data_IF_298884910525
#
_entry.id   IF_298884910525
#
_cell.length_a   1.000
_cell.length_b   1.000
_cell.length_c   1.000
_cell.angle_alpha   90.00
_cell.angle_beta   90.00
_cell.angle_gamma   90.00
#
_symmetry.space_group_name_H-M   'P 1'
#
loop_
_entity.id
_entity.type
_entity.pdbx_description
1 polymer ?
#
# COMPACT_ATOMS: atom_id res chain seq x y z
N UNK A 1 -16.86 -20.71 13.84
CA UNK A 1 -16.45 -19.57 14.23
C UNK A 1 -14.42 -18.95 14.70
N UNK A 2 -14.36 -20.50 15.54
CA UNK A 2 -13.04 -20.71 15.16
C UNK A 2 -12.05 -20.64 13.97
N UNK A 3 -12.08 -20.92 12.95
CA UNK A 3 -10.97 -21.38 11.96
C UNK A 3 -10.98 -19.99 11.22
N UNK A 4 -12.35 -19.12 10.93
CA UNK A 4 -12.71 -18.39 10.51
C UNK A 4 -12.15 -16.66 10.94
N UNK A 5 -11.94 -16.89 12.44
CA UNK A 5 -11.03 -15.95 13.53
C UNK A 5 -9.98 -16.47 13.27
N UNK A 6 -9.21 -17.97 12.93
CA UNK A 6 -7.76 -18.08 13.25
C UNK A 6 -7.11 -17.28 11.54
N UNK A 7 -8.37 -17.50 10.87
CA UNK A 7 -7.48 -17.28 9.44
C UNK A 7 -7.73 -15.70 9.08
N UNK A 8 -8.98 -14.92 9.92
CA UNK A 8 -8.69 -13.46 9.51
C UNK A 8 -6.92 -12.87 10.54
N UNK A 9 -7.32 -13.44 11.63
CA UNK A 9 -5.66 -13.24 12.74
C UNK A 9 -4.76 -13.39 12.16
N UNK A 10 -4.43 -14.57 11.14
CA UNK A 10 -3.13 -14.98 10.53
C UNK A 10 -2.79 -14.11 9.08
N UNK A 11 -4.07 -13.66 8.51
CA UNK A 11 -3.88 -12.68 7.32
C UNK A 11 -3.44 -11.40 7.62
N UNK A 12 -4.18 -10.86 8.68
CA UNK A 12 -3.73 -9.64 9.40
C UNK A 12 -2.39 -9.59 10.16
N UNK A 13 -1.50 -10.32 10.22
CA UNK A 13 -0.29 -10.54 10.42
C UNK A 13 0.30 -10.24 9.13
N UNK A 14 -0.11 -10.77 7.62
CA UNK A 14 0.63 -10.81 6.83
C UNK A 14 -0.19 -9.33 6.24
N UNK A 15 -1.21 -8.40 6.40
CA UNK A 15 -1.50 -7.34 6.19
C UNK A 15 -0.33 -6.02 7.05
N UNK A 16 -0.47 -6.18 8.38
CA UNK A 16 1.27 -5.87 9.00
C UNK A 16 1.98 -5.76 8.84
N UNK A 17 2.65 -7.29 8.23
CA UNK A 17 3.71 -7.21 7.78
C UNK A 17 4.09 -6.55 5.76
N UNK A 18 2.63 -6.31 5.17
CA UNK A 18 2.64 -5.72 4.25
C UNK A 18 2.70 -4.56 4.24
N UNK A 19 2.66 -3.75 5.17
CA UNK A 19 2.45 -2.70 5.81
C UNK A 19 3.35 -1.94 6.21
N UNK A 20 4.09 -2.92 7.20
CA UNK A 20 5.31 -2.71 7.62
C UNK A 20 6.50 -2.47 6.47
N UNK A 21 6.39 -3.14 5.28
CA UNK A 21 7.79 -3.00 4.55
C UNK A 21 7.23 -2.21 3.69
N UNK A 22 5.84 -2.11 3.36
CA UNK A 22 5.80 -1.43 1.80
C UNK A 22 5.21 0.18 2.31
N UNK A 23 4.97 0.42 3.51
CA UNK A 23 4.22 1.75 3.95
C UNK A 23 2.76 1.45 3.71
N UNK A 24 2.16 1.74 2.66
CA UNK A 24 1.39 1.36 2.21
C UNK A 24 0.30 -0.26 1.44
N UNK A 25 1.11 -0.79 1.35
CA UNK A 25 0.43 -2.38 1.03
C UNK A 25 -0.49 -3.19 2.14
N UNK A 26 -0.67 -3.08 3.32
CA UNK A 26 -1.39 -3.49 4.19
C UNK A 26 -3.22 -2.86 3.84
N UNK A 27 -2.95 -1.56 3.81
CA UNK A 27 -4.37 -1.31 3.32
C UNK A 27 -5.22 -1.60 2.18
N UNK A 28 -4.51 -2.21 1.04
CA UNK A 28 -4.81 -2.78 0.27
C UNK A 28 -5.83 -3.94 0.47
N UNK A 29 -5.05 -4.52 1.33
CA UNK A 29 -5.38 -5.66 1.69
C UNK A 29 -6.63 -6.05 2.99
N UNK A 30 -6.42 -5.14 3.56
CA UNK A 30 -7.30 -4.80 5.18
C UNK A 30 -8.89 -4.41 4.40
N UNK A 31 -9.36 -4.04 3.45
CA UNK A 31 -10.99 -3.93 2.80
C UNK A 31 -11.25 -4.95 2.48
N UNK A 32 -10.44 -5.71 1.36
CA UNK A 32 -11.13 -7.17 0.80
C UNK A 32 -11.24 -8.14 1.82
N UNK A 33 -10.20 -8.32 2.67
CA UNK A 33 -9.80 -9.36 3.66
C UNK A 33 -11.16 -9.17 4.80
N UNK A 34 -11.25 -8.19 5.14
CA UNK A 34 -12.76 -7.66 5.92
C UNK A 34 -13.54 -7.95 5.41
N UNK A 35 -14.27 -7.62 4.31
CA UNK A 35 -15.62 -7.90 3.46
C UNK A 35 -15.49 -9.13 3.01
N UNK A 36 -14.58 -10.18 1.93
CA UNK A 36 -15.04 -11.25 1.59
C UNK A 36 -14.02 -12.50 3.29
N UNK A 37 -13.52 -12.21 3.92
CA UNK A 37 -13.04 -13.57 5.21
C UNK A 37 -14.01 -12.62 6.21
N UNK A 38 -14.19 -11.56 6.91
CA UNK A 38 -14.75 -11.48 8.30
C UNK A 38 -16.33 -11.54 8.00
N UNK A 39 -16.86 -11.10 6.70
CA UNK A 39 -18.17 -11.21 6.25
C UNK A 39 -18.35 -9.39 6.50
N UNK A 40 -18.16 -8.83 6.88
CA UNK A 40 -18.48 -7.64 6.96
C UNK A 40 -19.31 -6.58 5.84
N UNK A 41 -20.15 -5.94 6.33
CA UNK A 41 -20.94 -5.02 4.97
C UNK A 41 -19.88 -4.16 4.38
N UNK A 42 -19.95 -3.63 3.47
CA UNK A 42 -18.81 -2.83 2.70
C UNK A 42 -18.30 -1.66 3.49
N UNK A 43 -19.43 -0.78 3.55
CA UNK A 43 -19.01 0.29 4.71
C UNK A 43 -18.36 0.04 6.11
N UNK A 44 -18.70 -1.05 6.76
CA UNK A 44 -17.87 -1.81 8.29
C UNK A 44 -16.78 -1.93 7.62
N UNK A 45 -16.65 -2.90 6.88
CA UNK A 45 -15.22 -2.70 6.36
C UNK A 45 -14.23 -1.75 5.91
N UNK A 46 -14.84 -0.65 5.84
CA UNK A 46 -14.13 0.25 5.10
C UNK A 46 -13.45 1.02 6.42
N UNK A 47 -14.65 0.90 6.98
CA UNK A 47 -14.34 1.73 9.01
C UNK A 47 -13.31 1.35 9.77
N UNK A 48 -13.28 -0.01 10.01
CA UNK A 48 -12.77 -1.14 10.19
C UNK A 48 -11.02 -1.00 10.01
N UNK A 49 -11.50 -0.79 8.36
CA UNK A 49 -9.80 -0.41 7.50
C UNK A 49 -9.31 0.38 8.05
N UNK A 50 -10.25 1.82 8.21
CA UNK A 50 -9.60 2.80 8.09
C UNK A 50 -8.77 3.25 9.78
N UNK A 51 -9.91 2.85 10.45
CA UNK A 51 -8.84 2.42 12.02
C UNK A 51 -8.05 1.36 12.10
N UNK A 52 -8.17 0.20 11.50
CA UNK A 52 -6.88 -0.58 11.75
C UNK A 52 -5.46 -0.40 11.14
N UNK A 53 -5.56 0.19 9.79
CA UNK A 53 -4.81 0.92 8.79
C UNK A 53 -4.43 2.19 9.69
N UNK A 54 -5.29 3.45 10.52
CA UNK A 54 -4.67 4.76 11.12
C UNK A 54 -3.43 4.29 12.29
N UNK A 55 -4.23 3.13 13.08
CA UNK A 55 -3.26 2.64 14.33
C UNK A 55 -1.84 1.83 13.66
N UNK A 56 -2.15 1.19 13.28
CA UNK A 56 -0.54 0.56 12.30
C UNK A 56 -0.20 1.35 11.76
N UNK A 57 -0.48 2.34 10.84
CA UNK A 57 0.59 3.34 10.58
C UNK A 57 1.07 4.25 11.84
N UNK A 58 0.28 4.36 12.64
CA UNK A 58 0.76 5.56 13.57
C UNK A 58 2.33 4.83 14.51
N UNK A 59 1.88 3.78 14.63
CA UNK A 59 2.98 2.65 15.49
C UNK A 59 4.06 2.29 14.59
N UNK A 60 4.25 2.35 13.06
CA UNK A 60 4.96 1.91 11.74
C UNK A 60 6.06 3.26 11.71
N UNK A 61 5.23 4.85 11.77
CA UNK A 61 5.88 5.52 12.02
C UNK A 61 7.09 5.64 12.94
N UNK A 62 6.66 5.35 14.29
CA UNK A 62 7.71 5.26 15.22
C UNK A 62 8.93 4.74 14.91
N UNK A 63 8.47 3.50 14.18
CA UNK A 63 9.76 2.57 13.54
C UNK A 63 10.52 3.20 12.61
N UNK A 64 9.59 3.90 11.41
CA UNK A 64 10.49 4.33 10.33
C UNK A 64 11.19 5.81 10.96
N UNK A 65 10.93 6.21 11.86
CA UNK A 65 11.12 7.58 12.26
C UNK A 65 12.99 7.56 13.14
N UNK A 66 12.98 6.28 13.90
CA UNK A 66 14.12 5.48 13.96
C UNK A 66 15.17 5.69 13.57
N UNK A 67 14.46 5.13 12.27
CA UNK A 67 15.95 4.83 11.34
C UNK A 67 15.81 6.24 10.53
N UNK A 68 15.63 7.28 10.87
CA UNK A 68 15.73 8.62 9.95
C UNK A 68 14.95 8.68 8.60
N UNK A 69 14.51 7.41 8.46
CA UNK A 69 13.24 7.57 6.93
C UNK A 69 12.03 8.42 7.01
N UNK A 70 11.79 9.47 7.21
CA UNK A 70 10.64 10.43 7.91
C UNK A 70 11.19 11.84 7.84
N UNK A 71 10.16 12.49 6.19
CA UNK A 71 10.46 13.85 6.59
C UNK A 71 9.15 14.41 6.78
N UNK A 72 9.11 14.99 7.89
CA UNK A 72 8.08 15.54 8.72
C UNK A 72 7.29 16.42 7.73
N UNK A 73 8.14 17.59 7.56
CA UNK A 73 7.74 18.91 6.87
C UNK A 73 6.49 18.26 5.73
N UNK A 74 6.70 17.66 4.84
CA UNK A 74 6.24 16.90 3.66
C UNK A 74 5.64 15.96 4.07
N UNK A 75 5.34 15.36 4.88
CA UNK A 75 4.08 14.59 5.70
C UNK A 75 3.24 15.03 6.57
N UNK A 76 3.93 16.24 7.27
CA UNK A 76 2.97 17.30 7.67
C UNK A 76 1.59 18.05 6.52
N UNK A 77 2.37 18.56 5.81
CA UNK A 77 2.06 19.44 4.62
C UNK A 77 0.84 18.65 4.08
N UNK A 78 1.46 17.54 3.14
CA UNK A 78 0.38 16.22 2.52
C UNK A 78 -0.45 15.86 3.06
N UNK A 79 -0.05 15.79 4.65
CA UNK A 79 -1.17 15.04 5.55
C UNK A 79 -2.31 15.41 6.56
N UNK A 80 -2.33 17.01 6.46
CA UNK A 80 -2.87 18.39 6.61
C UNK A 80 -3.97 18.16 5.72
N UNK A 81 -3.75 18.55 4.36
CA UNK A 81 -4.33 18.75 2.62
C UNK A 81 -5.02 17.43 2.94
N UNK A 82 -3.91 16.20 3.01
CA UNK A 82 -5.29 15.06 3.10
C UNK A 82 -6.22 14.64 3.81
N UNK A 83 -6.35 14.92 4.90
CA UNK A 83 -7.21 15.12 6.18
C UNK A 83 -8.65 15.99 5.73
N UNK A 84 -8.71 17.29 5.39
CA UNK A 84 -9.45 17.56 4.62
C UNK A 84 -10.28 17.27 3.63
N UNK A 85 -9.47 16.37 2.86
CA UNK A 85 -10.17 15.98 1.58
C UNK A 85 -10.81 14.35 1.83
N UNK A 86 -10.10 13.34 3.02
CA UNK A 86 -10.28 12.21 3.66
C UNK A 86 -11.87 12.21 4.22
N UNK A 87 -11.65 13.19 4.81
CA UNK A 87 -13.31 13.81 6.15
C UNK A 87 -14.16 13.77 5.13
N UNK A 88 -13.87 14.80 4.06
CA UNK A 88 -15.15 15.37 3.14
C UNK A 88 -15.62 13.94 2.50
N UNK A 89 -14.17 13.05 1.58
CA UNK A 89 -14.44 12.03 1.03
C UNK A 89 -15.09 10.99 1.41
N UNK A 90 -14.86 11.07 3.15
CA UNK A 90 -15.52 9.43 4.10
C UNK A 90 -17.23 10.26 4.59
N UNK A 91 -17.63 11.48 4.36
CA UNK A 91 -19.00 11.29 5.08
C UNK A 91 -19.55 11.61 3.01
N UNK A 92 -18.93 11.38 2.21
CA UNK A 92 -19.70 11.49 0.61
C UNK A 92 -19.46 9.86 0.41
N UNK A 93 -18.60 9.20 0.81
CA UNK A 93 -18.47 7.73 0.76
C UNK A 93 -19.79 6.55 1.48
N UNK A 94 -19.94 7.63 2.41
CA UNK A 94 -21.31 6.93 3.38
C UNK A 94 -22.66 6.84 2.62
N UNK A 95 -22.61 7.50 1.59
CA UNK A 95 -24.13 7.82 0.74
C UNK A 95 -23.65 6.84 -0.57
N UNK A 96 -22.28 6.69 -1.15
CA UNK A 96 -22.49 5.61 -2.03
C UNK A 96 -22.88 4.42 -2.06
N UNK A 97 -23.18 3.46 -2.88
CA UNK A 97 -23.11 2.17 -2.72
C UNK A 97 -22.00 1.55 -3.13
N UNK A 98 -21.70 0.36 -2.06
CA UNK A 98 -20.50 -0.20 -1.87
C UNK A 98 -19.70 -0.44 -2.71
N UNK A 99 -20.59 -1.35 -3.62
CA UNK A 99 -20.14 -1.91 -5.31
C UNK A 99 -18.98 -0.94 -6.14
N UNK A 100 -20.04 0.71 -6.12
CA UNK A 100 -19.29 1.11 -7.00
C UNK A 100 -17.89 1.95 -6.10
N UNK A 101 -18.10 1.58 -4.99
CA UNK A 101 -16.42 2.04 -3.90
C UNK A 101 -15.24 0.81 -4.34
N UNK A 102 -15.47 -0.12 -4.08
CA UNK A 102 -15.10 -1.46 -4.64
C UNK A 102 -14.26 -1.23 -6.06
N UNK A 103 -15.20 -0.91 -7.34
CA UNK A 103 -14.87 -0.89 -8.65
C UNK A 103 -14.01 0.34 -8.58
N UNK A 104 -14.06 1.70 -8.22
CA UNK A 104 -13.40 2.64 -8.24
C UNK A 104 -12.16 2.16 -7.65
N UNK A 105 -12.25 1.46 -6.21
CA UNK A 105 -10.61 1.34 -6.09
C UNK A 105 -9.64 0.32 -6.73
N UNK A 106 -10.76 -0.70 -7.59
CA UNK A 106 -9.69 -1.44 -8.08
C UNK A 106 -8.89 -0.68 -9.15
N UNK A 107 -9.79 -0.03 -10.24
CA UNK A 107 -9.30 0.81 -11.04
C UNK A 107 -8.37 1.44 -10.93
N UNK A 108 -8.41 2.15 -9.50
CA UNK A 108 -7.00 2.98 -9.36
C UNK A 108 -5.91 2.14 -8.33
N UNK A 109 -6.34 1.17 -8.29
CA UNK A 109 -4.66 0.67 -7.95
C UNK A 109 -3.99 -0.17 -9.03
N UNK A 110 -4.75 -0.40 -10.08
CA UNK A 110 -4.38 -0.71 -11.41
C UNK A 110 -3.90 0.64 -11.71
N UNK A 111 -3.83 1.76 -11.90
CA UNK A 111 -3.79 2.75 -12.37
C UNK A 111 -2.41 3.40 -11.33
N UNK A 112 -2.68 3.14 -10.55
CA UNK A 112 -1.49 3.25 -9.54
C UNK A 112 0.17 1.87 -9.78
N UNK A 113 -0.29 1.29 -9.82
CA UNK A 113 0.71 -0.05 -10.16
C UNK A 113 0.82 0.49 -11.32
N UNK A 114 0.94 0.38 -12.55
CA UNK A 114 1.02 0.56 -14.08
C UNK A 114 2.19 2.11 -13.83
N UNK A 115 1.35 2.91 -13.09
CA UNK A 115 2.18 4.40 -12.59
C UNK A 115 3.68 4.27 -12.72
N UNK A 116 3.32 3.05 -11.46
CA UNK A 116 4.88 2.16 -10.37
C UNK A 116 5.64 1.36 -11.47
N UNK A 117 5.63 0.93 -11.87
CA UNK A 117 5.96 -0.14 -12.81
C UNK A 117 6.47 0.50 -14.15
N UNK A 118 6.05 1.43 -14.65
CA UNK A 118 6.61 2.40 -15.93
C UNK A 118 7.63 3.07 -15.53
N UNK A 119 8.34 2.64 -14.38
CA UNK A 119 9.31 3.29 -14.06
C UNK A 119 9.36 4.69 -14.14
N UNK A 120 10.40 5.71 -13.32
CA UNK A 120 11.07 6.81 -13.77
C UNK A 120 11.52 6.34 -14.78
N UNK A 121 11.61 7.71 -16.29
CA UNK A 121 12.81 7.54 -17.12
C UNK A 121 13.69 8.16 -16.24
N UNK A 122 14.68 7.30 -16.89
CA UNK A 122 15.95 8.15 -16.48
C UNK A 122 16.49 9.40 -16.57
N UNK A 123 16.13 10.60 -16.49
CA UNK A 123 16.54 11.49 -16.63
C UNK A 123 18.21 12.33 -16.14
N UNK A 124 18.81 11.72 -17.18
CA UNK A 124 20.17 11.42 -17.20
C UNK A 124 20.93 11.98 -15.95
N UNK A 125 22.08 12.05 -15.50
CA UNK A 125 22.93 12.52 -14.18
C UNK A 125 23.80 13.29 -14.93
N UNK A 126 23.27 14.39 -15.84
CA UNK A 126 24.60 15.52 -16.14
C UNK A 126 24.09 16.59 -15.74
N UNK A 127 24.76 17.03 -14.80
CA UNK A 127 24.82 18.26 -13.44
C UNK A 127 23.92 18.26 -12.61
N UNK A 128 24.96 18.40 -11.41
CA UNK A 128 24.07 18.85 -10.48
C UNK A 128 23.30 20.35 -10.37
N UNK A 129 22.57 20.25 -10.94
CA UNK A 129 21.16 20.76 -10.51
C UNK A 129 20.50 20.57 -8.86
N UNK A 130 21.22 22.00 -8.21
CA UNK A 130 20.49 21.78 -6.61
C UNK A 130 18.75 21.98 -6.44
N UNK A 131 18.17 21.03 -5.94
CA UNK A 131 16.69 20.36 -5.96
C UNK A 131 16.40 22.16 -5.30
N UNK A 132 16.31 23.22 -5.71
CA UNK A 132 15.61 23.95 -5.28
C UNK A 132 14.94 24.44 -6.36
N UNK A 133 13.49 23.17 -6.12
CA UNK A 133 12.22 24.06 -6.30
C UNK A 133 10.84 23.32 -5.74
N UNK A 134 10.86 24.81 -4.31
CA UNK A 134 9.74 24.22 -3.97
C UNK A 134 8.28 24.18 -5.37
N UNK A 135 8.23 22.64 -4.67
CA UNK A 135 6.83 22.41 -5.03
C UNK A 135 5.69 23.84 -4.96
N UNK A 136 5.22 24.46 -6.12
CA UNK A 136 4.39 25.12 -5.51
C UNK A 136 3.13 24.81 -4.23
N UNK A 137 3.24 25.33 -2.99
CA UNK A 137 2.48 24.94 -1.98
C UNK A 137 1.56 24.36 -2.06
N UNK A 138 0.38 25.30 -3.74
CA UNK A 138 -0.87 24.74 -4.25
C UNK A 138 -0.60 23.73 -4.80
N UNK A 139 0.08 23.18 -5.60
CA UNK A 139 -0.10 21.75 -6.28
C UNK A 139 0.48 20.97 -5.47
N UNK A 140 1.03 20.67 -3.96
CA UNK A 140 1.07 19.68 -2.94
C UNK A 140 0.10 19.68 -2.21
N UNK A 141 -0.63 20.55 -2.09
CA UNK A 141 -1.89 20.95 -1.25
C UNK A 141 -3.21 20.11 -1.94
N UNK A 142 -3.25 20.68 -3.71
CA UNK A 142 -4.28 19.99 -4.22
C UNK A 142 -3.99 18.48 -4.43
N UNK A 143 -2.93 18.28 -4.86
CA UNK A 143 -2.59 16.54 -5.01
C UNK A 143 -3.24 15.65 -3.49
N UNK A 144 -2.69 16.54 -2.30
CA UNK A 144 -2.76 15.95 -0.53
C UNK A 144 -4.43 15.60 -0.56
N UNK A 145 -5.14 17.31 -0.97
CA UNK A 145 -6.93 16.86 -1.02
C UNK A 145 -7.12 16.09 -1.70
N UNK A 146 -6.94 15.78 -3.36
CA UNK A 146 -7.52 14.87 -3.88
C UNK A 146 -6.95 13.70 -3.53
N UNK A 147 -6.20 13.24 -3.61
CA UNK A 147 -5.19 12.03 -2.93
C UNK A 147 -6.43 11.61 -1.91
N UNK A 148 -6.74 12.44 -0.72
CA UNK A 148 -7.15 12.34 0.31
C UNK A 148 -8.74 12.31 0.25
N UNK A 149 -9.20 12.96 -0.72
CA UNK A 149 -11.03 12.91 -0.48
C UNK A 149 -10.80 11.40 -1.76
N UNK A 150 -10.22 11.10 -2.50
CA UNK A 150 -10.43 9.63 -2.97
C UNK A 150 -9.84 8.30 -2.17
N UNK A 151 -9.09 8.60 -1.28
CA UNK A 151 -8.91 7.78 -0.16
C UNK A 151 -9.98 7.57 0.95
N UNK A 152 -10.50 8.68 1.26
CA UNK A 152 -11.54 8.80 2.19
C UNK A 152 -13.08 8.39 1.07
N UNK A 153 -13.29 8.57 0.29
CA UNK A 153 -14.29 8.29 -0.66
C UNK A 153 -13.85 6.36 -0.70
N UNK A 154 -12.99 5.80 -0.79
CA UNK A 154 -12.60 4.33 -0.99
C UNK A 154 -12.56 3.77 0.39
N UNK A 155 -12.05 4.50 1.31
CA UNK A 155 -11.94 4.07 2.52
C UNK A 155 -10.65 3.04 2.97
N UNK A 156 -9.76 3.42 2.03
CA UNK A 156 -8.59 1.74 2.40
C UNK A 156 -7.31 2.47 2.28
N UNK A 157 -7.47 3.56 3.27
CA UNK A 157 -6.40 4.10 4.14
C UNK A 157 -4.84 4.87 3.02
N UNK A 158 -5.77 4.66 1.80
CA UNK A 158 -5.12 4.90 0.58
C UNK A 158 -3.04 4.95 0.76
N UNK A 159 -2.64 4.21 1.46
CA UNK A 159 -1.20 4.55 1.06
C UNK A 159 -0.67 3.72 -0.29
N UNK A 160 -1.89 3.21 -0.88
CA UNK A 160 -1.20 2.54 -2.15
C UNK A 160 -0.75 3.80 -3.02
N UNK A 161 -1.96 4.95 -2.56
CA UNK A 161 -1.63 6.19 -3.79
C UNK A 161 -0.59 6.95 -2.78
N UNK A 162 -0.65 7.29 -1.86
CA UNK A 162 0.36 8.23 -1.31
C UNK A 162 1.37 7.79 -1.07
N UNK A 163 2.06 6.29 -1.49
CA UNK A 163 3.78 6.41 -1.86
C UNK A 163 4.12 6.88 -2.74
N UNK A 164 3.62 6.43 -3.83
CA UNK A 164 3.91 6.51 -5.22
C UNK A 164 3.75 8.20 -5.39
N UNK A 165 2.81 9.12 -4.91
CA UNK A 165 2.80 10.46 -5.20
C UNK A 165 3.85 10.79 -4.09
N UNK A 166 4.31 10.55 -3.26
CA UNK A 166 5.44 10.99 -2.49
C UNK A 166 6.87 11.10 -2.98
N UNK A 167 6.79 9.62 -3.91
CA UNK A 167 7.86 9.30 -4.49
C UNK A 167 8.12 9.29 -5.92
N UNK A 168 7.26 9.72 -6.93
CA UNK A 168 7.14 10.01 -8.13
C UNK A 168 7.47 12.09 -8.17
N UNK A 169 6.39 12.18 -7.24
CA UNK A 169 5.68 13.66 -7.30
C UNK A 169 6.57 14.53 -6.13
N UNK A 170 7.09 14.02 -5.20
CA UNK A 170 7.89 14.74 -4.29
C UNK A 170 9.33 13.99 -4.43
N UNK A 171 9.35 13.67 -5.30
CA UNK A 171 11.32 13.24 -5.49
C UNK A 171 11.83 12.57 -4.65
N UNK A 172 10.99 12.30 -3.46
CA UNK A 172 12.00 11.38 -2.73
C UNK A 172 12.26 9.61 -2.93
N UNK A 173 13.22 8.99 -2.29
CA UNK A 173 13.45 7.97 -1.87
C UNK A 173 12.57 6.74 -1.72
N UNK A 174 12.25 5.89 -2.52
CA UNK A 174 11.16 4.94 -2.27
C UNK A 174 11.07 4.55 -0.60
N UNK A 175 12.62 4.32 -0.06
CA UNK A 175 12.41 4.33 1.49
C UNK A 175 11.93 5.32 2.12
N UNK A 176 12.22 6.51 1.79
CA UNK A 176 11.77 7.40 2.87
C UNK A 176 10.20 8.34 2.36
N UNK A 177 9.71 7.65 0.95
CA UNK A 177 8.39 8.09 0.69
C UNK A 177 7.40 6.85 1.33
N UNK A 178 8.31 6.03 1.58
CA UNK A 178 7.15 5.01 2.55
C UNK A 178 7.34 5.35 4.19
N UNK A 179 8.34 5.86 4.52
CA UNK A 179 8.26 6.53 6.27
C UNK A 179 7.34 7.84 6.04
N UNK A 180 7.65 8.47 5.47
CA UNK A 180 6.92 9.86 5.30
C UNK A 180 5.10 9.60 4.98
N UNK A 181 5.15 8.73 3.77
CA UNK A 181 3.63 7.96 4.06
C UNK A 181 2.67 8.05 4.73
N UNK A 182 3.49 6.99 6.05
CA UNK A 182 2.50 6.58 7.37
C UNK A 182 2.60 7.84 7.88
N UNK A 183 2.95 8.44 8.15
CA UNK A 183 2.10 9.89 8.69
C UNK A 183 1.68 10.41 7.95
N UNK A 184 1.61 10.71 6.96
CA UNK A 184 0.15 11.16 5.63
C UNK A 184 -1.12 9.82 6.31
N UNK A 185 -0.88 8.53 5.83
CA UNK A 185 -1.77 7.86 6.20
C UNK A 185 -2.60 7.92 7.75
N UNK A 186 -1.37 7.91 8.54
CA UNK A 186 -2.17 7.86 10.09
C UNK A 186 -3.54 9.11 10.17
N UNK A 187 -2.76 10.26 9.64
CA UNK A 187 -3.68 11.22 9.98
C UNK A 187 -4.71 11.29 8.60
N UNK A 188 -4.54 11.08 7.69
CA UNK A 188 -6.30 10.90 6.77
C UNK A 188 -6.62 9.83 7.23
N UNK A 189 -6.37 8.62 7.76
CA UNK A 189 -7.33 7.71 8.25
C UNK A 189 -8.20 7.99 9.82
N UNK A 190 -7.04 8.52 10.62
CA UNK A 190 -7.97 8.88 11.31
C UNK A 190 -9.15 10.49 10.96
N UNK A 191 -8.92 11.11 10.23
CA UNK A 191 -9.99 11.88 9.10
C UNK A 191 -10.94 11.39 8.48
N UNK A 192 -11.01 10.35 7.97
CA UNK A 192 -11.54 9.65 7.26
C UNK A 192 -12.57 8.59 7.91
N UNK A 193 -12.09 8.30 9.25
CA UNK A 193 -12.60 6.95 10.34
C UNK A 193 -13.95 8.05 10.45
N UNK A 194 -13.35 9.28 11.54
CA UNK A 194 -14.42 10.11 11.86
C UNK A 194 -15.36 11.03 10.68
N UNK A 195 -15.10 10.82 9.76
CA UNK A 195 -16.31 10.89 8.81
C UNK A 195 -17.35 9.73 8.74
N UNK A 196 -16.90 8.50 8.78
CA UNK A 196 -17.26 7.14 8.79
C UNK A 196 -18.11 6.42 9.89
N UNK A 197 -17.87 7.53 11.03
CA UNK A 197 -18.38 6.97 12.27
C UNK A 197 -19.55 7.92 12.96
N UNK A 198 -20.05 9.06 11.52
CA UNK A 198 -21.41 9.16 12.04
C UNK A 198 -22.65 8.30 10.83
N UNK A 199 -21.86 7.56 10.44
CA UNK A 199 -22.60 6.72 9.31
C UNK A 199 -23.17 5.15 9.84
N UNK A 200 -21.82 5.13 10.46
CA UNK A 200 -22.01 2.90 10.95
C UNK A 200 -20.98 2.63 12.38
N UNK A 201 -21.52 1.45 12.58
CA UNK A 201 -21.16 1.24 14.12
C UNK A 201 -19.93 -0.10 13.71
N UNK A 202 -18.88 -0.05 14.66
CA UNK A 202 -17.57 -0.64 14.28
C UNK A 202 -18.21 -2.05 15.30
N UNK A 203 -18.03 -3.11 15.37
CA UNK A 203 -17.58 -4.48 15.60
C UNK A 203 -16.48 -4.61 16.45
N UNK A 204 -16.39 -3.53 17.32
CA UNK A 204 -14.59 -3.78 18.11
C UNK A 204 -14.07 -4.55 18.53
N UNK A 205 -14.57 -5.88 18.85
CA UNK A 205 -14.12 -7.57 19.18
C UNK A 205 -13.37 -7.98 17.89
N UNK A 206 -13.88 -7.75 16.76
CA UNK A 206 -12.92 -8.13 15.52
C UNK A 206 -11.86 -7.15 15.23
N UNK A 207 -12.07 -5.72 15.04
CA UNK A 207 -11.35 -4.96 14.87
C UNK A 207 -10.18 -4.50 15.58
N UNK A 208 -10.33 -5.07 16.84
CA UNK A 208 -9.37 -4.77 17.76
C UNK A 208 -8.43 -6.12 17.84
N UNK A 209 -8.67 -6.76 17.28
CA UNK A 209 -7.97 -8.18 17.16
C UNK A 209 -7.18 -8.46 15.87
N UNK A 210 -7.84 -7.87 15.11
CA UNK A 210 -6.88 -7.24 13.93
C UNK A 210 -6.22 -6.30 13.49
N UNK A 211 -6.46 -5.43 14.75
CA UNK A 211 -5.47 -4.39 15.12
C UNK A 211 -4.18 -4.99 15.60
N UNK A 212 -4.85 -5.83 16.46
CA UNK A 212 -3.56 -6.01 17.18
C UNK A 212 -2.61 -7.13 16.59
N UNK A 213 -2.97 -7.84 16.05
CA UNK A 213 -2.42 -8.85 14.95
C UNK A 213 -1.46 -8.09 13.56
N UNK A 214 -1.99 -6.80 13.34
CA UNK A 214 -1.30 -6.07 12.22
C UNK A 214 -0.17 -5.04 12.79
N UNK A 215 -0.58 -4.58 14.16
CA UNK A 215 0.46 -4.40 14.91
C UNK A 215 1.84 -5.02 15.08
N UNK A 216 1.11 -6.36 15.41
CA UNK A 216 2.39 -6.99 15.36
C UNK A 216 3.47 -7.45 14.23
N UNK A 217 2.51 -7.54 13.14
CA UNK A 217 3.13 -7.80 11.92
C UNK A 217 4.10 -6.59 10.80
N UNK A 218 3.30 -5.02 11.47
CA UNK A 218 4.11 -4.48 11.01
C UNK A 218 5.57 -3.89 11.50
N UNK A 219 5.88 -4.37 13.16
CA UNK A 219 7.13 -3.88 13.99
C UNK A 219 7.79 -5.40 13.04
N UNK A 220 7.50 -6.18 12.89
CA UNK A 220 8.44 -6.91 12.24
C UNK A 220 8.62 -6.74 10.36
N UNK A 221 7.23 -6.10 10.00
CA UNK A 221 7.46 -5.72 8.67
C UNK A 221 8.81 -4.00 8.45
N UNK A 222 8.31 -3.60 9.12
CA UNK A 222 8.93 -1.98 9.18
C UNK A 222 10.79 -2.34 9.86
N UNK A 223 11.02 -3.21 10.38
CA UNK A 223 12.61 -3.75 10.77
C UNK A 223 13.13 -4.06 9.31
N UNK A 224 12.49 -5.21 8.15
CA UNK A 224 12.75 -5.38 7.14
C UNK A 224 12.95 -4.73 6.26
N UNK A 225 11.81 -3.53 5.76
CA UNK A 225 12.10 -2.47 5.16
C UNK A 225 13.35 -1.70 4.79
N UNK A 226 13.78 -1.63 5.71
CA UNK A 226 15.27 -0.82 5.64
C UNK A 226 16.94 -1.70 5.25
N UNK A 227 16.42 -3.32 5.04
CA UNK A 227 17.25 -3.97 4.50
C UNK A 227 17.21 -4.29 2.67
N UNK A 228 15.69 -3.56 2.56
CA UNK A 228 15.39 -4.08 0.82
C UNK A 228 15.97 -2.91 0.35
N UNK A 229 16.62 -3.49 -1.15
CA UNK A 229 17.17 -2.51 -2.31
C UNK A 229 16.19 -1.63 -2.88
N UNK A 230 15.92 -0.08 -2.75
CA UNK A 230 14.88 0.39 -3.39
C UNK A 230 14.28 -0.14 -4.42
N UNK A 231 15.00 -0.14 -5.87
CA UNK A 231 14.37 -0.79 -6.59
C UNK A 231 13.71 -2.41 -6.77
N UNK A 232 14.05 -3.09 -5.87
CA UNK A 232 13.28 -4.50 -5.38
C UNK A 232 11.86 -3.69 -4.90
N UNK A 233 12.38 -3.14 -3.96
CA UNK A 233 10.40 -2.63 -2.89
C UNK A 233 9.56 -1.52 -3.74
N UNK A 234 10.32 -0.94 -5.15
CA UNK A 234 9.40 -0.91 -5.95
C UNK A 234 8.60 -1.40 -6.70
N UNK A 235 9.08 -2.41 -7.22
CA UNK A 235 8.96 -3.76 -7.99
C UNK A 235 7.68 -4.51 -7.52
N UNK A 236 8.44 -4.76 -5.84
CA UNK A 236 7.25 -5.80 -5.86
C UNK A 236 6.19 -4.72 -5.03
N UNK A 237 6.08 -3.70 -4.15
CA UNK A 237 4.25 -2.84 -4.09
C UNK A 237 3.92 -3.15 -5.56
N UNK A 238 4.81 -2.53 -6.46
CA UNK A 238 3.63 -2.64 -7.78
C UNK A 238 3.22 -3.90 -8.33
N UNK A 239 4.13 -4.80 -8.48
CA UNK A 239 3.13 -6.31 -8.94
C UNK A 239 2.10 -6.79 -7.63
N UNK A 240 2.22 -6.22 -6.46
CA UNK A 240 1.41 -6.34 -5.06
C UNK A 240 0.02 -5.94 -5.18
N UNK A 241 0.22 -4.41 -5.65
CA UNK A 241 -0.93 -3.41 -5.83
C UNK A 241 -1.20 -3.83 -7.13
N UNK A 242 -0.79 -5.01 -8.48
CA UNK A 242 -1.35 -5.60 -9.37
C UNK A 242 -2.08 -6.40 -9.48
N UNK A 243 -1.30 -7.37 -8.42
CA UNK A 243 -2.27 -8.50 -8.14
C UNK A 243 -3.64 -8.15 -7.71
N UNK A 244 -3.36 -7.17 -6.63
CA UNK A 244 -4.56 -7.56 -5.79
C UNK A 244 -5.69 -6.66 -5.86
N UNK A 245 -5.64 -5.57 -7.28
CA UNK A 245 -6.01 -4.60 -7.72
C UNK A 245 -6.73 -6.11 -8.68
N UNK A 246 -6.57 -6.29 -9.30
CA UNK A 246 -7.21 -7.36 -10.45
C UNK A 246 -7.44 -8.49 -9.50
N UNK A 247 -7.02 -9.37 -8.36
CA UNK A 247 -8.22 -9.96 -7.96
C UNK A 247 -9.36 -9.18 -7.49
N UNK A 248 -9.32 -8.27 -6.79
CA UNK A 248 -10.55 -7.73 -6.60
C UNK A 248 -11.25 -6.98 -8.02
N UNK A 249 -10.93 -6.64 -8.86
CA UNK A 249 -11.58 -6.49 -10.17
C UNK A 249 -12.62 -7.65 -10.76
N UNK A 250 -11.77 -8.83 -10.62
CA UNK A 250 -12.69 -10.36 -10.98
C UNK A 250 -13.24 -10.49 -9.78
N UNK A 251 -13.48 -10.32 -8.67
CA UNK A 251 -14.64 -10.97 -7.79
C UNK A 251 -15.83 -9.70 -8.16
N UNK A 252 -15.32 -8.71 -8.52
CA UNK A 252 -16.47 -7.57 -8.76
C UNK A 252 -17.33 -8.08 -9.77
N UNK A 253 -16.95 -8.69 -10.77
CA UNK A 253 -16.98 -8.60 -12.60
C UNK A 253 -18.47 -9.48 -12.63
N UNK A 254 -19.80 -9.23 -13.38
CA UNK A 254 -20.02 -10.40 -13.79
C UNK A 254 -20.55 -11.30 -14.05
N UNK A 255 -20.82 -12.73 -13.79
CA UNK A 255 -20.00 -14.11 -14.05
C UNK A 255 -20.09 -14.52 -15.50
N UNK A 256 -20.67 -13.28 -16.61
CA UNK A 256 -20.78 -13.48 -17.93
C UNK A 256 -19.18 -13.14 -18.79
N UNK A 257 -18.47 -12.29 -17.64
CA UNK A 257 -17.34 -11.73 -17.89
C UNK A 257 -16.40 -12.41 -17.33
N UNK A 258 -16.53 -12.58 -16.09
CA UNK A 258 -15.04 -13.67 -15.06
C UNK A 258 -14.16 -14.07 -15.74
N UNK A 259 -15.03 -14.95 -17.18
CA UNK A 259 -13.97 -15.71 -17.78
C UNK A 259 -12.93 -14.94 -18.57
N UNK A 260 -13.61 -14.03 -19.46
CA UNK A 260 -12.56 -13.18 -20.08
C UNK A 260 -11.52 -12.04 -19.04
N UNK A 261 -12.06 -12.13 -17.81
CA UNK A 261 -11.61 -11.00 -17.31
C UNK A 261 -10.25 -12.30 -16.42
N UNK A 262 -10.55 -13.00 -16.06
CA UNK A 262 -9.61 -13.84 -15.12
C UNK A 262 -8.52 -14.24 -16.37
N UNK A 263 -8.88 -14.58 -17.93
CA UNK A 263 -8.35 -15.04 -19.04
C UNK A 263 -7.03 -13.92 -19.57
N UNK A 264 -7.66 -12.44 -19.17
CA UNK A 264 -7.02 -11.91 -19.89
C UNK A 264 -5.42 -11.33 -18.80
N UNK A 265 -6.10 -11.70 -17.30
CA UNK A 265 -5.19 -11.18 -15.98
C UNK A 265 -4.50 -12.39 -16.30
N UNK A 266 -5.14 -13.74 -16.56
CA UNK A 266 -3.82 -14.57 -16.17
C UNK A 266 -2.69 -14.88 -16.73
N UNK A 267 -3.00 -14.22 -17.88
CA UNK A 267 -2.09 -14.06 -19.24
C UNK A 267 -0.77 -12.89 -19.02
N UNK A 268 -1.26 -11.82 -17.85
CA UNK A 268 -0.81 -10.68 -17.60
C UNK A 268 0.47 -10.86 -16.25
N UNK A 269 -0.20 -11.58 -15.73
CA UNK A 269 0.48 -12.18 -14.29
C UNK A 269 1.42 -13.35 -14.74
N UNK A 270 1.17 -13.98 -15.34
CA UNK A 270 2.46 -15.19 -16.68
C UNK A 270 3.14 -14.65 -17.16
N UNK A 271 2.83 -13.42 -18.04
CA UNK A 271 4.10 -12.48 -18.54
C UNK A 271 5.01 -11.76 -17.78
N UNK A 272 4.10 -11.38 -16.72
CA UNK A 272 5.64 -10.75 -15.49
C UNK A 272 6.08 -11.83 -14.58
N UNK A 273 5.46 -12.65 -14.35
CA UNK A 273 5.79 -14.05 -13.53
C UNK A 273 7.07 -14.58 -14.52
N UNK A 274 6.72 -14.48 -15.88
CA UNK A 274 7.78 -15.39 -16.85
C UNK A 274 8.84 -14.49 -17.27
N UNK A 275 8.49 -13.32 -17.24
CA UNK A 275 9.60 -12.15 -17.61
C UNK A 275 10.37 -11.95 -15.94
N UNK A 276 9.99 -12.04 -15.17
CA UNK A 276 10.98 -12.16 -14.27
C UNK A 276 11.73 -13.48 -13.63
N UNK A 277 11.14 -14.59 -14.53
CA UNK A 277 12.31 -15.65 -14.55
C UNK A 277 13.29 -15.38 -15.74
N UNK A 278 12.87 -14.73 -16.91
CA UNK A 278 13.85 -14.50 -17.98
C UNK A 278 14.41 -13.21 -17.69
N UNK A 279 14.23 -12.14 -17.39
CA UNK A 279 15.13 -11.07 -17.34
C UNK A 279 16.08 -10.50 -15.92
N UNK A 280 15.42 -11.13 -14.76
CA UNK A 280 16.38 -10.94 -13.94
C UNK A 280 17.63 -11.88 -13.75
N UNK A 281 18.60 -11.92 -13.97
CA UNK A 281 19.71 -12.76 -13.38
C UNK A 281 20.52 -12.59 -12.02
N UNK A 282 19.50 -11.79 -11.25
CA UNK A 282 20.27 -11.75 -9.46
C UNK A 282 19.09 -12.44 -9.00
N UNK A 283 18.46 -13.53 -9.24
CA UNK A 283 17.44 -14.31 -8.15
C UNK A 283 18.49 -14.73 -7.40
N UNK A 284 18.53 -14.48 -6.04
CA UNK A 284 19.11 -15.63 -5.38
C UNK A 284 18.95 -17.15 -5.20
N UNK A 285 17.68 -17.90 -5.38
CA UNK A 285 17.60 -18.87 -5.68
C UNK A 285 18.14 -19.89 -7.00
N UNK A 286 19.03 -19.03 -7.72
CA UNK A 286 19.97 -19.76 -8.28
C UNK A 286 21.24 -19.79 -7.83
N UNK A 287 22.18 -18.92 -6.69
CA UNK A 287 23.06 -19.16 -6.44
C UNK A 287 23.28 -20.35 -5.42
N UNK A 288 22.90 -21.72 -5.45
CA UNK A 288 23.06 -22.71 -4.49
C UNK A 288 24.06 -23.71 -5.26
N UNK A 289 24.09 -23.62 -6.04
CA UNK A 289 25.01 -24.82 -6.83
C UNK A 289 26.41 -24.56 -7.36
N UNK A 290 26.53 -23.52 -7.52
CA UNK A 290 28.32 -22.98 -7.52
C UNK A 290 29.59 -22.99 -6.56
N UNK A 291 29.00 -23.41 -5.49
CA UNK A 291 29.83 -22.98 -4.41
C UNK A 291 30.64 -24.45 -3.69
N UNK A 292 31.15 -24.85 -4.47
CA UNK A 292 31.75 -26.16 -4.06
C UNK A 292 33.13 -26.20 -5.13
N UNK A 293 34.04 -25.49 -4.91
CA UNK A 293 35.01 -25.49 -5.81
C UNK A 293 35.97 -23.97 -5.58
N UNK A 294 36.72 -24.23 -4.82
CA UNK A 294 37.81 -23.30 -3.85
C UNK A 294 38.47 -24.03 -2.77
N UNK A 295 38.62 -24.92 -2.52
CA UNK A 295 40.12 -25.11 -1.64
C UNK A 295 40.78 -26.74 -2.23
N UNK A 296 41.82 -25.81 -2.89
CA UNK A 296 43.39 -26.04 -2.90
C UNK A 296 44.24 -25.44 -2.95
N UNK A 297 45.03 -25.32 -2.33
CA UNK A 297 46.34 -23.93 -2.21
C UNK A 297 47.32 -24.31 -3.69
N UNK A 298 48.09 -23.42 -3.37
CA UNK A 298 49.00 -22.83 -4.66
C UNK A 298 50.42 -23.28 -4.01
N UNK A 299 51.19 -24.28 -4.70
CA UNK A 299 52.69 -24.24 -4.62
C UNK A 299 53.36 -23.79 -5.81
N UNK A 300 55.02 -22.67 -4.82
CA UNK A 300 55.46 -22.36 -5.46
C UNK A 300 56.71 -23.32 -5.68
#
# INVERSE_FOLDING_TARGET
MTATLILVLALSVVIGLSLGVLGGGGSILTVPILVYVAGFEAKEAIAASLFVVGITSAVSVLSHARGGRVVWRTGLIFGAAGMAGAFVGGLLGGHIPGQILLIAFAVMMVATSIAMLRGRKKKNDNGAAPVKHELPLGRVLLDGAVVGLITGLVGAGGGFLVVPALALLGGLPMSVAVGTSLVVIAMKSFAGLAGYLTTVQLDWGITLGVTAAAIAGSLIGSKLAGRIPEAALRKAFGLFVLAMGTFVLIQQAPADLRWFIAAGVAALTATTAGICWFFISSCPLRNRSGQRRSDIPSPA
#
